data_IF_176230236215
#
_entry.id   IF_176230236215
#
_cell.length_a   1.000
_cell.length_b   1.000
_cell.length_c   1.000
_cell.angle_alpha   90.00
_cell.angle_beta   90.00
_cell.angle_gamma   90.00
#
_symmetry.space_group_name_H-M   'P 1'
#
loop_
_entity.id
_entity.type
_entity.pdbx_description
1 polymer ?
#
# COMPACT_ATOMS: atom_id res chain seq x y z
N UNK A 1 11.42 18.26 32.58
CA UNK A 1 9.81 17.07 32.19
C UNK A 1 10.00 16.10 31.75
N UNK A 2 9.85 14.84 32.34
CA UNK A 2 10.42 13.84 31.09
C UNK A 2 9.49 13.66 29.49
N UNK A 3 8.47 14.24 29.33
CA UNK A 3 7.70 14.22 28.49
C UNK A 3 8.09 15.32 27.28
N UNK A 4 8.47 16.84 27.96
CA UNK A 4 9.54 17.25 26.92
C UNK A 4 11.05 17.00 26.38
N UNK A 5 11.73 16.47 27.07
CA UNK A 5 12.83 15.49 26.96
C UNK A 5 12.54 14.49 26.20
N UNK A 6 11.94 13.63 25.87
CA UNK A 6 11.69 12.91 24.94
C UNK A 6 11.13 13.38 23.76
N UNK A 7 10.02 14.66 23.59
CA UNK A 7 9.72 15.13 22.50
C UNK A 7 11.16 15.75 21.66
N UNK A 8 11.63 16.54 22.84
CA UNK A 8 12.76 17.26 22.19
C UNK A 8 13.71 16.38 21.53
N UNK A 9 14.12 15.40 21.77
CA UNK A 9 14.93 14.19 21.70
C UNK A 9 14.06 13.71 19.94
N UNK A 10 12.60 13.18 20.22
CA UNK A 10 12.16 12.53 19.02
C UNK A 10 12.20 13.41 17.94
N UNK A 11 12.34 14.91 18.36
CA UNK A 11 12.51 16.57 17.26
C UNK A 11 13.36 16.55 16.61
N UNK A 12 14.71 16.43 17.68
CA UNK A 12 15.86 15.64 17.13
C UNK A 12 16.51 14.90 15.88
N UNK A 13 15.90 13.83 16.30
CA UNK A 13 16.22 12.28 15.52
C UNK A 13 15.08 12.39 13.82
N UNK A 14 13.81 13.06 14.28
CA UNK A 14 13.46 13.71 12.88
C UNK A 14 14.04 14.63 12.02
N UNK A 15 14.81 15.44 12.74
CA UNK A 15 15.63 16.08 11.93
C UNK A 15 16.58 15.64 11.20
N UNK A 16 17.33 15.26 11.41
CA UNK A 16 18.49 14.21 11.49
C UNK A 16 18.17 13.20 10.34
N UNK A 17 17.61 12.46 10.86
CA UNK A 17 16.85 11.67 9.77
C UNK A 17 17.03 12.57 8.26
N UNK A 18 15.95 13.24 8.52
CA UNK A 18 15.32 14.13 7.71
C UNK A 18 16.87 14.84 6.30
N UNK A 19 18.01 14.84 6.73
CA UNK A 19 18.86 15.77 6.67
C UNK A 19 20.14 14.51 6.13
N UNK A 20 19.66 12.95 6.75
CA UNK A 20 20.53 11.83 6.30
C UNK A 20 21.93 11.89 6.83
N UNK A 21 21.73 12.84 8.06
CA UNK A 21 23.50 12.76 8.57
C UNK A 21 24.04 11.80 9.11
N UNK A 22 22.81 10.46 9.30
CA UNK A 22 23.77 9.27 9.94
C UNK A 22 23.77 9.23 11.43
N UNK A 23 23.49 10.62 11.69
CA UNK A 23 23.35 10.41 13.35
C UNK A 23 21.61 9.99 14.00
N UNK A 24 20.97 9.80 13.11
CA UNK A 24 19.80 9.10 13.82
C UNK A 24 19.07 7.77 13.08
N UNK A 25 18.51 7.13 13.98
CA UNK A 25 17.83 5.74 13.36
C UNK A 25 16.44 5.94 12.55
N UNK A 26 16.06 6.95 12.49
CA UNK A 26 14.91 7.47 11.79
C UNK A 26 15.38 7.68 10.40
N UNK A 27 14.89 7.02 9.37
CA UNK A 27 15.63 6.81 8.02
C UNK A 27 14.90 8.03 7.45
N UNK A 28 13.34 8.51 7.67
CA UNK A 28 12.08 9.31 7.56
C UNK A 28 12.59 10.01 5.51
N UNK A 29 12.22 8.20 5.11
CA UNK A 29 12.10 8.08 3.67
C UNK A 29 10.82 8.89 3.06
N UNK A 30 10.74 9.80 1.95
CA UNK A 30 9.92 10.48 1.53
C UNK A 30 8.52 9.97 1.09
N UNK A 31 7.44 10.25 1.31
CA UNK A 31 6.15 9.24 0.28
C UNK A 31 5.10 10.07 -0.76
N UNK A 32 5.68 11.51 -1.12
CA UNK A 32 5.28 12.28 -2.29
C UNK A 32 3.63 12.22 -2.11
N UNK A 33 2.93 12.10 -1.01
CA UNK A 33 1.33 11.96 -0.97
C UNK A 33 1.14 13.48 -0.43
N UNK A 34 -0.05 14.24 -1.37
CA UNK A 34 -0.23 15.30 -0.38
C UNK A 34 -1.40 15.20 0.45
N UNK A 35 -1.39 16.82 1.07
CA UNK A 35 -3.06 16.49 1.96
C UNK A 35 -4.10 16.65 1.07
N UNK A 36 -5.33 15.81 1.63
CA UNK A 36 -6.95 15.57 0.99
C UNK A 36 -7.24 16.87 0.85
N UNK A 37 -7.73 17.53 -0.11
CA UNK A 37 -8.45 18.97 0.35
C UNK A 37 -10.12 19.42 0.53
N UNK A 38 -10.75 17.47 0.56
CA UNK A 38 -11.79 17.39 0.96
C UNK A 38 -12.91 17.81 0.40
N UNK A 39 -12.66 18.03 -1.30
CA UNK A 39 -13.61 18.42 -2.34
C UNK A 39 -13.46 17.16 -3.44
N UNK A 40 -12.73 15.92 -3.29
CA UNK A 40 -12.67 15.19 -3.94
C UNK A 40 -14.01 14.69 -3.70
N UNK A 41 -14.66 13.98 -5.12
CA UNK A 41 -15.91 13.36 -5.92
C UNK A 41 -15.69 11.87 -6.19
N UNK A 42 -17.09 11.14 -6.32
CA UNK A 42 -16.50 9.99 -7.01
C UNK A 42 -16.52 8.57 -6.37
N UNK A 43 -15.74 7.42 -6.87
CA UNK A 43 -15.68 6.02 -6.53
C UNK A 43 -14.30 6.18 -6.93
N UNK A 44 -13.11 5.38 -5.87
CA UNK A 44 -11.91 4.80 -5.58
C UNK A 44 -11.72 3.92 -4.66
N UNK A 45 -10.91 3.16 -5.09
CA UNK A 45 -10.59 1.76 -4.33
C UNK A 45 -9.29 2.27 -3.34
N UNK A 46 -9.03 1.72 -2.42
CA UNK A 46 -8.12 2.29 -1.44
C UNK A 46 -7.82 0.46 -0.93
N UNK A 47 -6.16 0.41 -1.38
CA UNK A 47 -5.44 -0.82 -0.86
C UNK A 47 -4.89 -0.54 -0.13
N UNK A 48 -5.29 -1.11 1.31
CA UNK A 48 -4.20 -1.76 2.54
C UNK A 48 -3.58 -2.88 2.82
N UNK A 49 -2.11 -2.31 2.24
CA UNK A 49 -1.41 -3.56 2.23
C UNK A 49 -0.59 -3.63 3.64
N UNK A 50 -1.07 -4.32 4.73
CA UNK A 50 -0.52 -4.73 6.05
C UNK A 50 0.41 -5.51 6.24
N UNK A 51 1.08 -5.97 7.39
CA UNK A 51 1.56 -7.01 7.54
C UNK A 51 0.70 -8.19 7.57
N UNK A 52 -0.42 -8.52 8.06
CA UNK A 52 -1.05 -10.06 8.62
C UNK A 52 -2.35 -10.09 7.61
N UNK A 53 -2.59 -8.91 7.65
CA UNK A 53 -4.05 -8.86 6.87
C UNK A 53 -4.15 -7.77 5.13
N UNK A 54 -4.35 -8.04 4.20
CA UNK A 54 -4.83 -7.07 3.20
C UNK A 54 -6.39 -6.91 3.08
N UNK A 55 -6.88 -5.17 2.95
CA UNK A 55 -8.14 -4.89 2.86
C UNK A 55 -7.86 -3.61 1.17
N UNK A 56 -9.02 -4.21 0.42
CA UNK A 56 -9.55 -3.34 -0.59
C UNK A 56 -10.83 -3.03 0.03
N UNK A 57 -11.13 -1.42 -0.41
CA UNK A 57 -12.36 -1.26 -0.05
C UNK A 57 -12.44 -0.06 -1.30
N UNK A 58 -13.72 -0.49 -1.90
CA UNK A 58 -14.72 0.48 -2.79
C UNK A 58 -15.67 1.87 -1.93
N UNK A 59 -14.86 2.76 -2.61
CA UNK A 59 -15.26 4.25 -1.54
C UNK A 59 -15.86 4.77 -2.41
N UNK A 60 -17.06 5.72 -1.71
CA UNK A 60 -17.65 7.09 -2.72
C UNK A 60 -17.20 8.44 -1.34
N UNK A 61 -16.61 9.50 -2.39
CA UNK A 61 -16.36 10.97 -1.98
C UNK A 61 -17.26 11.60 -2.27
N UNK A 62 -18.05 12.50 -1.60
CA UNK A 62 -19.08 13.21 -1.97
C UNK A 62 -18.97 14.81 -1.82
N UNK A 63 -17.50 15.01 -1.66
CA UNK A 63 -16.63 16.71 -2.10
C UNK A 63 -16.88 17.42 -0.74
N UNK A 64 -17.38 16.93 0.29
CA UNK A 64 -18.25 17.79 1.58
C UNK A 64 -16.78 16.83 3.24
N UNK A 65 -16.16 16.31 2.22
CA UNK A 65 -14.79 15.48 3.37
C UNK A 65 -15.54 14.06 3.64
N UNK A 66 -16.90 13.77 3.60
CA UNK A 66 -17.39 13.07 3.99
C UNK A 66 -17.21 11.59 2.78
N UNK A 67 -17.09 10.54 3.49
CA UNK A 67 -17.24 9.14 2.17
C UNK A 67 -18.02 7.69 2.78
N UNK A 68 -18.47 7.60 2.35
CA UNK A 68 -19.35 6.03 2.07
C UNK A 68 -18.53 4.66 1.75
N UNK A 69 -18.34 3.73 2.72
CA UNK A 69 -17.64 2.48 2.21
C UNK A 69 -18.96 1.75 1.64
N UNK A 70 -18.56 1.69 -0.11
CA UNK A 70 -19.47 0.69 -1.12
C UNK A 70 -19.34 -0.89 -0.44
N UNK A 71 -17.95 -1.18 -0.95
CA UNK A 71 -17.74 -2.67 -0.32
C UNK A 71 -16.46 -2.77 0.39
N UNK A 72 -16.58 -3.36 0.91
CA UNK A 72 -14.78 -3.77 1.81
C UNK A 72 -15.04 -5.38 1.81
N UNK A 73 -13.07 -5.45 0.75
CA UNK A 73 -13.05 -6.78 1.36
C UNK A 73 -11.73 -7.25 1.59
N UNK A 74 -11.25 -8.35 2.94
CA UNK A 74 -10.67 -8.09 3.94
C UNK A 74 -10.14 -9.63 3.67
N UNK A 75 -8.66 -9.65 3.74
CA UNK A 75 -8.41 -11.62 3.43
C UNK A 75 -6.68 -11.26 4.38
N UNK A 76 -6.99 -12.51 5.06
CA UNK A 76 -5.50 -12.72 5.69
C UNK A 76 -4.53 -12.83 4.86
N UNK A 77 -3.09 -12.78 4.94
CA UNK A 77 -1.98 -13.18 4.06
C UNK A 77 -1.80 -14.47 4.22
N UNK A 78 -2.26 -15.01 5.07
CA UNK A 78 -1.79 -16.87 5.93
C UNK A 78 -3.21 -17.43 6.24
N UNK A 79 -3.23 -18.70 5.45
CA UNK A 79 -4.47 -19.45 6.37
C UNK A 79 -3.87 -20.83 5.92
N UNK A 80 -3.40 -21.35 7.13
CA UNK A 80 -2.88 -22.86 7.48
C UNK A 80 -3.64 -23.61 6.88
N UNK A 81 -2.35 -24.36 5.96
CA UNK A 81 -3.41 -25.37 5.09
C UNK A 81 -4.20 -25.29 3.69
N UNK A 82 -3.96 -23.94 3.24
CA UNK A 82 -4.26 -23.19 2.22
C UNK A 82 -3.60 -22.12 1.36
N UNK A 83 -2.98 -21.65 2.10
CA UNK A 83 -2.04 -20.44 1.19
C UNK A 83 -1.20 -19.51 2.29
N UNK A 84 -0.01 -19.32 1.85
CA UNK A 84 1.13 -18.42 2.96
C UNK A 84 1.69 -17.91 1.83
N UNK A 85 1.28 -16.28 1.72
CA UNK A 85 1.77 -15.96 0.38
C UNK A 85 2.81 -14.47 1.36
N UNK A 86 3.82 -14.96 2.93
CA UNK A 86 4.37 -14.50 3.16
C UNK A 86 5.93 -14.99 3.35
N UNK A 87 5.91 -16.73 3.05
CA UNK A 87 7.20 -17.00 3.34
C UNK A 87 7.65 -17.06 2.17
N UNK A 88 9.15 -17.60 2.60
CA UNK A 88 10.08 -17.52 1.32
C UNK A 88 9.69 -18.48 0.27
N UNK A 89 8.28 -19.29 -0.16
CA UNK A 89 8.19 -20.54 -1.00
C UNK A 89 7.17 -19.14 -1.73
N UNK A 90 6.56 -18.01 -1.30
CA UNK A 90 5.67 -17.77 -2.45
C UNK A 90 6.75 -16.66 -3.05
N UNK A 91 5.60 -16.18 -4.11
CA UNK A 91 6.30 -15.25 -5.02
C UNK A 91 5.55 -14.02 -5.48
N UNK A 92 6.17 -13.02 -6.22
CA UNK A 92 5.62 -11.75 -5.90
C UNK A 92 4.05 -11.82 -6.95
N UNK A 93 4.01 -12.88 -8.58
CA UNK A 93 3.38 -13.29 -9.03
C UNK A 93 1.60 -13.95 -8.21
N UNK A 94 2.11 -14.79 -7.39
CA UNK A 94 1.26 -15.56 -6.34
C UNK A 94 0.48 -14.22 -5.58
N UNK A 95 1.47 -13.53 -5.12
CA UNK A 95 1.37 -12.55 -3.88
C UNK A 95 0.30 -11.04 -4.80
N UNK A 96 0.54 -10.80 -5.73
CA UNK A 96 0.14 -9.45 -6.39
C UNK A 96 -1.55 -10.10 -7.04
N UNK A 97 -1.33 -11.21 -7.42
CA UNK A 97 -2.48 -11.86 -8.64
C UNK A 97 -3.47 -12.18 -7.05
N UNK A 98 -3.31 -12.63 -6.18
CA UNK A 98 -3.98 -12.96 -4.73
C UNK A 98 -4.98 -11.09 -4.69
N UNK A 99 -4.04 -10.14 -4.67
CA UNK A 99 -4.11 -9.16 -4.74
C UNK A 99 -5.90 -8.33 -5.47
N UNK A 100 -5.10 -8.91 -6.99
CA UNK A 100 -5.45 -8.29 -7.90
C UNK A 100 -6.84 -8.96 -8.18
N UNK A 101 -7.23 -10.36 -7.46
CA UNK A 101 -8.42 -11.33 -7.19
C UNK A 101 -9.43 -10.33 -6.27
N UNK A 102 -8.67 -10.21 -5.15
CA UNK A 102 -9.61 -9.21 -4.04
C UNK A 102 -10.18 -7.41 -5.11
N UNK A 103 -9.04 -7.19 -5.63
CA UNK A 103 -10.07 -5.78 -6.30
C UNK A 103 -10.87 -6.41 -7.53
N UNK A 104 -10.87 -7.41 -7.74
CA UNK A 104 -11.97 -7.73 -8.45
C UNK A 104 -13.18 -8.28 -7.91
N UNK A 105 -13.19 -8.83 -6.56
CA UNK A 105 -14.15 -8.95 -5.60
C UNK A 105 -14.66 -7.94 -5.09
N UNK A 106 -14.04 -6.82 -4.90
CA UNK A 106 -14.44 -5.29 -4.20
C UNK A 106 -15.35 -4.73 -5.52
N UNK A 107 -14.69 -4.65 -6.48
CA UNK A 107 -15.38 -3.94 -7.80
C UNK A 107 -17.04 -4.90 -8.36
N UNK A 108 -17.24 -6.05 -7.86
CA UNK A 108 -18.12 -6.94 -8.16
C UNK A 108 -17.98 -7.50 -9.80
N UNK A 109 -16.77 -7.48 -10.33
CA UNK A 109 -16.26 -8.12 -11.51
C UNK A 109 -16.38 -6.86 -12.28
N UNK A 110 -16.64 -5.48 -12.38
CA UNK A 110 -17.22 -4.90 -13.11
C UNK A 110 -15.61 -4.25 -13.76
N UNK A 111 -16.09 -4.05 -15.39
CA UNK A 111 -14.85 -4.05 -16.15
C UNK A 111 -15.36 -2.52 -17.13
N UNK A 112 -16.69 -1.77 -16.99
CA UNK A 112 -17.25 -0.89 -18.02
C UNK A 112 -16.64 0.23 -17.01
N UNK A 113 -16.06 0.67 -15.86
CA UNK A 113 -16.23 1.90 -14.74
C UNK A 113 -14.75 1.44 -14.82
N UNK A 114 -13.97 3.26 -15.18
CA UNK A 114 -12.67 3.05 -14.32
C UNK A 114 -13.01 3.20 -12.97
N UNK A 115 -11.44 3.13 -12.04
CA UNK A 115 -11.22 2.95 -10.90
C UNK A 115 -10.23 3.71 -10.54
N UNK A 116 -9.70 4.68 -10.44
CA UNK A 116 -8.13 4.91 -9.36
C UNK A 116 -8.03 4.55 -8.39
N UNK A 117 -6.97 3.62 -7.96
CA UNK A 117 -6.66 3.17 -6.83
C UNK A 117 -5.38 3.92 -6.32
N UNK A 118 -5.59 4.09 -5.06
CA UNK A 118 -4.52 4.33 -3.61
C UNK A 118 -4.36 3.13 -3.10
N UNK A 119 -2.85 2.93 -2.67
CA UNK A 119 -2.92 1.89 -1.51
C UNK A 119 -1.79 2.38 -0.93
N UNK A 120 -1.64 1.62 0.44
CA UNK A 120 -0.57 2.13 1.48
C UNK A 120 -0.10 1.03 1.36
N UNK A 121 1.33 1.10 1.06
CA UNK A 121 2.11 -0.13 1.60
C UNK A 121 3.16 -0.11 2.48
N UNK A 122 3.04 -1.14 3.74
CA UNK A 122 3.66 -0.47 5.07
C UNK A 122 4.93 -0.85 4.93
N UNK A 123 5.87 -0.91 4.00
CA UNK A 123 7.25 -0.98 4.01
C UNK A 123 8.29 -0.27 3.92
N UNK A 124 9.47 -0.23 3.91
CA UNK A 124 10.67 0.77 3.70
C UNK A 124 10.64 0.75 2.59
N UNK A 125 10.71 1.90 1.48
CA UNK A 125 9.97 2.28 -0.30
C UNK A 125 11.25 3.34 -0.61
N UNK A 126 11.53 2.85 -1.42
CA UNK A 126 12.50 4.15 -1.87
C UNK A 126 11.63 4.81 -3.24
N UNK A 127 11.33 5.94 -3.36
CA UNK A 127 10.45 6.47 -4.54
C UNK A 127 11.22 8.17 -4.91
N UNK A 128 10.53 8.55 -6.10
CA UNK A 128 10.73 9.63 -6.35
C UNK A 128 9.58 10.63 -6.76
N UNK A 129 8.18 9.80 -6.62
CA UNK A 129 7.16 10.42 -6.62
C UNK A 129 6.41 9.27 -6.45
N UNK A 130 5.04 9.51 -6.37
CA UNK A 130 3.92 8.76 -5.70
C UNK A 130 3.73 7.92 -6.50
N UNK A 131 4.04 7.25 -7.37
CA UNK A 131 3.67 6.02 -8.45
C UNK A 131 4.65 4.92 -8.64
N UNK A 132 6.39 5.51 -8.11
CA UNK A 132 6.93 4.34 -8.63
C UNK A 132 7.93 4.06 -6.85
N UNK A 133 7.18 3.76 -5.78
CA UNK A 133 7.59 3.13 -4.70
C UNK A 133 8.33 1.72 -5.17
N UNK A 134 9.65 1.83 -4.61
CA UNK A 134 10.56 0.33 -4.85
C UNK A 134 10.76 0.22 -3.44
N UNK A 135 10.63 -1.22 -3.09
CA UNK A 135 10.88 -1.87 -2.01
C UNK A 135 12.25 -1.99 -1.70
N UNK A 136 12.66 -1.48 -0.58
CA UNK A 136 13.83 -1.75 -0.20
C UNK A 136 13.97 -2.98 0.40
N UNK A 137 13.66 -3.21 0.83
CA UNK A 137 13.56 -4.97 1.92
C UNK A 137 12.10 -4.96 2.70
N UNK A 138 11.90 -6.39 2.35
CA UNK A 138 10.42 -6.74 3.86
C UNK A 138 11.15 -6.45 5.18
N UNK A 139 9.71 -6.69 5.57
CA UNK A 139 10.04 -6.58 7.03
C UNK A 139 8.84 -7.23 7.46
N UNK A 140 8.15 -7.52 9.21
CA UNK A 140 7.23 -8.29 9.55
C UNK A 140 7.35 -9.67 9.26
N UNK A 141 8.51 -10.32 9.06
CA UNK A 141 8.52 -11.45 8.89
C UNK A 141 8.05 -12.34 7.11
N UNK A 142 7.84 -11.04 5.84
CA UNK A 142 8.05 -11.10 4.82
C UNK A 142 9.25 -11.56 4.61
N UNK A 143 9.03 -12.87 3.46
CA UNK A 143 10.32 -13.27 2.78
C UNK A 143 9.67 -13.66 1.26
N UNK A 144 8.39 -13.00 0.99
CA UNK A 144 8.39 -13.86 -0.68
C UNK A 144 9.01 -13.05 -1.72
N UNK A 145 9.38 -13.90 -2.35
CA UNK A 145 10.55 -14.14 -3.67
C UNK A 145 9.89 -12.41 -4.51
N UNK A 146 10.82 -11.80 -5.56
CA UNK A 146 10.72 -11.17 -7.03
C UNK A 146 10.04 -9.87 -6.32
N UNK A 147 10.04 -9.85 -5.20
CA UNK A 147 9.17 -7.72 -4.69
C UNK A 147 10.60 -6.99 -4.26
N UNK A 148 11.39 -7.39 -3.72
CA UNK A 148 12.48 -6.54 -3.15
C UNK A 148 13.42 -5.77 -4.71
N UNK A 149 13.46 -4.77 -4.37
CA UNK A 149 14.05 -4.13 -5.55
C UNK A 149 13.18 -4.01 -6.64
N UNK A 150 11.67 -4.30 -6.76
CA UNK A 150 10.86 -3.90 -7.42
C UNK A 150 9.89 -2.54 -7.17
N UNK A 151 9.22 -1.79 -8.33
CA UNK A 151 8.24 -0.89 -8.52
C UNK A 151 6.91 -1.62 -7.50
N UNK A 152 6.45 -1.47 -6.77
CA UNK A 152 5.50 -2.03 -6.32
C UNK A 152 4.37 -1.98 -7.46
N UNK A 153 3.46 -0.79 -7.83
CA UNK A 153 2.65 -0.20 -8.83
C UNK A 153 2.81 -0.91 -10.49
N UNK A 154 4.20 -1.60 -10.71
CA UNK A 154 4.60 -2.41 -11.57
C UNK A 154 4.25 -3.55 -11.50
N UNK A 155 4.36 -4.74 -10.13
CA UNK A 155 4.20 -5.97 -10.08
C UNK A 155 2.18 -5.80 -10.00
N UNK A 156 1.78 -4.36 -9.38
CA UNK A 156 0.12 -4.90 -9.08
C UNK A 156 -0.95 -4.54 -10.72
N UNK A 157 0.29 -3.26 -11.27
CA UNK A 157 -0.45 -3.07 -13.03
C UNK A 157 -0.28 -4.70 -13.62
N UNK A 158 1.44 -5.44 -13.68
CA UNK A 158 1.20 -6.78 -14.55
C UNK A 158 0.11 -7.45 -13.86
N UNK A 159 -0.25 -8.11 -12.31
CA UNK A 159 -1.40 -8.65 -12.34
C UNK A 159 -2.81 -8.20 -12.10
N UNK A 160 -3.02 -6.96 -12.13
CA UNK A 160 -4.25 -6.53 -13.12
C UNK A 160 -4.46 -6.78 -14.49
N UNK A 161 -3.45 -6.59 -15.36
CA UNK A 161 -3.25 -7.52 -16.62
C UNK A 161 -3.49 -8.73 -16.90
N UNK A 162 -3.19 -9.53 -15.80
CA UNK A 162 -3.00 -10.79 -16.13
C UNK A 162 -4.92 -11.47 -15.77
N UNK A 163 -5.26 -10.72 -14.98
CA UNK A 163 -6.59 -10.97 -14.70
C UNK A 163 -8.14 -10.01 -15.49
N UNK A 164 -7.12 -9.22 -16.62
CA UNK A 164 -8.48 -8.71 -17.62
C UNK A 164 -8.79 -7.08 -16.39
N UNK A 165 -8.01 -6.88 -15.59
CA UNK A 165 -9.00 -5.54 -15.04
C UNK A 165 -8.05 -4.02 -15.49
N UNK A 166 -8.22 -4.25 -16.96
CA UNK A 166 -7.29 -2.76 -17.24
C UNK A 166 -7.91 -1.81 -16.85
N UNK A 167 -9.13 -1.82 -16.22
CA UNK A 167 -9.84 -0.07 -16.00
C UNK A 167 -9.83 0.29 -14.24
N UNK A 168 -8.90 -1.03 -13.76
CA UNK A 168 -8.26 -0.36 -12.61
C UNK A 168 -6.67 0.28 -12.59
N UNK A 169 -6.77 1.55 -12.31
CA UNK A 169 -5.17 1.92 -12.19
C UNK A 169 -4.75 2.36 -10.79
N UNK A 170 -3.56 1.88 -10.63
CA UNK A 170 -3.16 2.32 -9.03
C UNK A 170 -1.73 3.27 -9.41
#
# INVERSE_FOLDING_TARGET
DAIKDVAASFRYDIEHGVKETGESSLRMLPSYIGLPTGKETGEYLALDFGGTNLRVVLIRLDGEGKFEVIKKVAKPLVVPGEYDFICADANADELFDFIADMIEEAVDGNRDKKYLLGHTFSFPSSQTNIYNARLIIWTKEFATKGVEGEVVNDLLKAALARKNLTNVEP
#
